data_IF_868023724541
#
_entry.id   IF_868023724541
#
_cell.length_a   1.000
_cell.length_b   1.000
_cell.length_c   1.000
_cell.angle_alpha   90.00
_cell.angle_beta   90.00
_cell.angle_gamma   90.00
#
_symmetry.space_group_name_H-M   'P 1'
#
loop_
_entity.id
_entity.type
_entity.pdbx_description
1 polymer ?
#
# COMPACT_ATOMS: atom_id res chain seq x y z
N UNK A 1 16.51 -2.83 2.46
CA UNK A 1 15.31 -1.86 2.78
C UNK A 1 15.89 -0.94 1.52
N UNK A 2 14.98 -0.65 0.70
CA UNK A 2 14.85 0.80 -0.39
C UNK A 2 15.14 1.89 0.66
N UNK A 3 16.38 2.79 0.72
CA UNK A 3 16.32 4.05 1.49
C UNK A 3 15.51 4.59 1.97
N UNK A 4 14.41 4.42 2.47
CA UNK A 4 13.45 6.00 2.36
C UNK A 4 13.93 7.73 2.08
N UNK A 5 13.90 8.16 1.33
CA UNK A 5 14.41 9.38 1.27
C UNK A 5 13.75 10.93 1.88
N UNK A 6 12.55 10.31 2.39
CA UNK A 6 11.99 11.60 3.20
C UNK A 6 11.56 12.45 2.05
N UNK A 7 11.31 12.43 0.92
CA UNK A 7 11.07 13.43 -0.21
C UNK A 7 9.49 13.39 -1.02
N UNK A 8 9.19 14.39 -0.96
CA UNK A 8 7.91 15.04 -1.73
C UNK A 8 8.21 15.01 -3.69
N UNK A 9 8.22 13.81 -4.13
CA UNK A 9 8.81 14.15 -5.35
C UNK A 9 7.60 14.79 -6.55
N UNK A 10 6.57 14.78 -6.11
CA UNK A 10 4.96 15.62 -6.66
C UNK A 10 3.75 15.59 -6.11
N UNK A 11 3.23 16.39 -6.22
CA UNK A 11 2.10 16.57 -5.57
C UNK A 11 0.55 17.02 -6.81
N UNK A 12 -0.58 16.25 -6.66
CA UNK A 12 -1.36 17.32 -7.20
C UNK A 12 -2.83 17.34 -6.61
N UNK A 13 -3.53 18.65 -6.76
CA UNK A 13 -4.58 19.12 -6.31
C UNK A 13 -5.82 19.17 -7.85
N UNK A 14 -6.88 18.93 -7.42
CA UNK A 14 -7.47 18.81 -8.33
C UNK A 14 -9.42 18.50 -7.53
N UNK A 15 -10.21 19.87 -7.91
CA UNK A 15 -11.21 19.66 -7.80
C UNK A 15 -12.36 18.82 -8.23
N UNK A 16 -13.28 18.39 -7.40
CA UNK A 16 -14.52 17.07 -7.85
C UNK A 16 -14.90 17.99 -8.88
N UNK A 17 -15.47 19.01 -8.90
CA UNK A 17 -16.29 19.78 -9.69
C UNK A 17 -15.64 19.63 -11.36
N UNK A 18 -14.66 19.12 -11.22
CA UNK A 18 -13.37 19.20 -12.08
C UNK A 18 -13.65 17.64 -13.12
N UNK A 19 -14.51 16.77 -12.73
CA UNK A 19 -14.53 15.52 -12.80
C UNK A 19 -15.93 14.82 -12.38
N UNK A 20 -16.20 13.94 -12.99
CA UNK A 20 -17.70 13.31 -12.80
C UNK A 20 -17.86 12.52 -11.51
N UNK A 21 -16.53 12.38 -10.81
CA UNK A 21 -16.79 11.78 -9.12
C UNK A 21 -15.67 11.52 -8.18
N UNK A 22 -16.01 11.19 -7.38
CA UNK A 22 -14.36 11.30 -6.71
C UNK A 22 -13.41 10.00 -7.12
N UNK A 23 -14.30 8.62 -7.44
CA UNK A 23 -13.59 8.12 -8.02
C UNK A 23 -12.96 8.16 -9.33
N UNK A 24 -13.43 9.06 -10.35
CA UNK A 24 -12.83 9.17 -11.48
C UNK A 24 -11.88 10.29 -11.33
N UNK A 25 -12.06 11.56 -9.97
CA UNK A 25 -10.81 12.23 -9.90
C UNK A 25 -9.53 11.45 -9.38
N UNK A 26 -9.84 10.64 -8.09
CA UNK A 26 -8.32 9.91 -7.53
C UNK A 26 -7.93 9.12 -8.92
N UNK A 27 -8.57 8.54 -9.89
CA UNK A 27 -7.57 7.87 -10.91
C UNK A 27 -7.26 8.94 -11.98
N UNK A 28 -7.69 9.96 -12.29
CA UNK A 28 -6.82 11.05 -12.82
C UNK A 28 -5.85 11.75 -11.90
N UNK A 29 -5.98 11.92 -10.69
CA UNK A 29 -5.12 12.72 -10.07
C UNK A 29 -3.82 11.55 -10.00
N UNK A 30 -4.19 10.08 -9.65
CA UNK A 30 -3.26 9.35 -9.69
C UNK A 30 -2.25 9.54 -10.76
N UNK A 31 -2.70 9.17 -11.96
CA UNK A 31 -1.96 9.04 -13.13
C UNK A 31 -1.10 10.61 -13.62
N UNK A 32 -2.11 11.51 -13.24
CA UNK A 32 -1.37 12.57 -13.67
C UNK A 32 -0.07 12.71 -13.14
N UNK A 33 0.32 12.67 -11.72
CA UNK A 33 1.20 12.78 -10.56
C UNK A 33 2.42 11.44 -11.63
N UNK A 34 1.74 10.20 -11.50
CA UNK A 34 2.83 9.15 -11.68
C UNK A 34 3.35 9.63 -13.60
N UNK A 35 2.73 9.97 -14.28
CA UNK A 35 3.19 10.08 -15.61
C UNK A 35 3.66 11.91 -15.70
N UNK A 36 3.73 12.50 -14.92
CA UNK A 36 4.74 13.98 -14.85
C UNK A 36 6.10 13.14 -14.35
N UNK A 37 6.05 12.53 -13.05
CA UNK A 37 7.21 11.59 -12.47
C UNK A 37 8.08 11.15 -13.62
N UNK A 38 7.11 10.34 -14.65
CA UNK A 38 8.45 9.45 -15.73
C UNK A 38 8.28 10.64 -16.83
N UNK A 39 7.67 11.45 -17.05
CA UNK A 39 8.14 12.30 -17.96
C UNK A 39 9.05 13.39 -17.62
N UNK A 40 9.69 13.27 -16.38
CA UNK A 40 10.98 13.94 -16.00
C UNK A 40 12.08 13.12 -16.04
N UNK A 41 11.84 11.93 -16.59
CA UNK A 41 12.93 10.84 -16.58
C UNK A 41 12.73 9.74 -15.69
N UNK A 42 12.29 10.30 -14.66
CA UNK A 42 12.88 8.98 -12.94
C UNK A 42 11.89 7.95 -13.40
N UNK A 43 12.65 6.86 -13.61
CA UNK A 43 12.08 5.20 -13.67
C UNK A 43 11.47 4.78 -12.50
N UNK A 44 10.52 4.31 -12.17
CA UNK A 44 9.60 4.37 -11.36
C UNK A 44 9.79 2.64 -11.34
N UNK A 45 10.27 1.80 -10.54
CA UNK A 45 9.92 0.29 -10.80
C UNK A 45 9.31 -0.21 -9.71
N UNK A 46 8.35 0.30 -9.27
CA UNK A 46 7.19 -0.05 -7.86
C UNK A 46 7.13 0.95 -7.61
N UNK A 47 5.39 0.97 -7.45
CA UNK A 47 4.18 2.00 -6.58
C UNK A 47 3.42 1.41 -5.63
N UNK A 48 3.43 1.54 -4.37
CA UNK A 48 2.80 1.24 -3.10
C UNK A 48 1.25 2.27 -3.08
N UNK A 49 0.43 1.38 -2.89
CA UNK A 49 -0.64 2.23 -3.06
C UNK A 49 -1.72 1.50 -1.62
N UNK A 50 -3.00 2.57 -1.11
CA UNK A 50 -4.10 1.68 -0.75
C UNK A 50 -4.28 0.85 -1.71
N UNK A 51 -5.43 0.03 -0.90
CA UNK A 51 -6.19 -0.93 -1.76
C UNK A 51 -7.64 -0.28 -2.08
N UNK A 52 -7.14 0.26 -3.13
CA UNK A 52 -8.55 1.09 -4.20
C UNK A 52 -8.21 -0.03 -4.88
N UNK A 53 -9.82 -0.46 -5.38
CA UNK A 53 -10.08 -1.25 -6.76
C UNK A 53 -9.57 -0.47 -8.12
N UNK A 54 -10.09 1.02 -8.28
CA UNK A 54 -9.87 1.39 -9.20
C UNK A 54 -8.53 1.65 -9.59
N UNK A 55 -7.76 2.18 -9.06
CA UNK A 55 -6.38 2.29 -8.74
C UNK A 55 -5.59 0.62 -9.02
N UNK A 56 -5.92 -0.50 -8.52
CA UNK A 56 -4.98 -1.40 -8.73
C UNK A 56 -5.81 -2.17 -10.73
N UNK A 57 -6.87 -1.16 -10.40
CA UNK A 57 -7.44 -1.61 -11.95
C UNK A 57 -6.10 -0.60 -13.25
N UNK A 58 -5.99 0.48 -13.17
CA UNK A 58 -5.41 1.50 -13.53
C UNK A 58 -3.83 0.47 -13.70
N UNK A 59 -3.08 0.53 -12.77
CA UNK A 59 -2.02 -0.55 -12.41
C UNK A 59 -1.62 -1.02 -13.93
N UNK A 60 -2.65 -1.98 -13.20
CA UNK A 60 -2.29 -3.09 -14.10
C UNK A 60 -2.76 -3.14 -15.69
N UNK A 61 -3.73 -2.12 -16.30
CA UNK A 61 -4.18 -2.23 -17.29
C UNK A 61 -3.74 -1.01 -18.12
N UNK A 62 -2.74 0.19 -17.24
CA UNK A 62 -2.21 1.24 -17.94
C UNK A 62 -0.57 1.24 -17.47
N UNK A 63 -0.19 0.56 -16.64
CA UNK A 63 1.37 0.61 -16.21
C UNK A 63 2.09 -0.88 -15.61
N UNK A 64 1.53 -1.57 -16.88
CA UNK A 64 2.11 -3.26 -16.54
C UNK A 64 3.46 -3.29 -16.08
N UNK A 65 4.24 -2.23 -16.42
CA UNK A 65 5.55 -2.54 -16.44
C UNK A 65 5.85 -2.04 -14.86
N UNK A 66 5.17 -1.50 -14.40
CA UNK A 66 5.60 -0.61 -13.00
C UNK A 66 4.96 -2.17 -11.87
N UNK A 67 5.82 -2.50 -11.28
CA UNK A 67 4.83 -3.56 -10.03
C UNK A 67 4.43 -2.82 -8.82
N UNK A 68 3.22 -3.52 -8.88
CA UNK A 68 1.92 -2.40 -7.93
C UNK A 68 1.81 -3.41 -6.31
N UNK A 69 2.67 -2.54 -5.23
CA UNK A 69 2.25 -3.52 -4.04
C UNK A 69 1.31 -2.46 -3.18
N UNK A 70 1.48 -2.88 -2.05
CA UNK A 70 -0.32 -2.21 -1.27
C UNK A 70 0.34 -2.04 -0.18
N UNK A 71 0.29 -0.48 0.58
CA UNK A 71 0.38 -0.05 1.95
C UNK A 71 -0.11 -0.83 2.82
N UNK A 72 0.99 -1.55 3.40
CA UNK A 72 1.08 -2.92 4.55
C UNK A 72 0.88 -2.31 5.52
N UNK A 73 1.15 -0.94 5.57
CA UNK A 73 0.69 0.16 7.76
C UNK A 73 -0.89 0.09 7.31
N UNK A 74 -1.67 0.21 6.27
CA UNK A 74 -3.08 0.41 6.08
C UNK A 74 -3.74 -1.22 6.26
N UNK A 75 -2.92 -2.01 6.19
CA UNK A 75 -3.43 -3.38 6.25
C UNK A 75 -3.48 -3.85 7.41
N UNK A 76 -2.21 -3.69 8.21
CA UNK A 76 -2.22 -3.86 9.42
C UNK A 76 -2.94 -3.15 10.57
N UNK A 77 -3.00 -2.38 10.24
CA UNK A 77 -4.00 -1.12 11.01
C UNK A 77 -5.32 -2.04 10.64
N UNK A 78 -5.87 -2.29 9.59
CA UNK A 78 -6.99 -3.03 9.30
C UNK A 78 -7.21 -4.24 10.35
N UNK A 79 -6.32 -4.95 10.00
CA UNK A 79 -6.20 -6.17 11.06
C UNK A 79 -6.24 -5.74 12.57
N UNK A 80 -5.41 -4.55 13.14
CA UNK A 80 -5.11 -4.38 14.66
C UNK A 80 -7.20 -3.93 14.97
N UNK A 81 -7.51 -3.05 13.97
CA UNK A 81 -9.18 -2.71 14.34
C UNK A 81 -10.48 -4.05 14.21
N UNK A 82 -9.90 -5.12 13.87
CA UNK A 82 -10.48 -5.96 13.74
C UNK A 82 -10.56 -7.00 14.61
N UNK A 83 -9.17 -6.94 15.43
CA UNK A 83 -8.59 -7.69 17.01
C UNK A 83 -9.29 -7.01 18.09
N UNK A 84 -9.45 -5.94 17.92
CA UNK A 84 -9.67 -4.94 18.66
C UNK A 84 -11.16 -5.49 18.99
N UNK A 85 -12.03 -5.09 17.95
CA UNK A 85 -13.31 -5.40 17.88
C UNK A 85 -14.22 -6.79 18.26
N UNK A 86 -13.15 -7.57 18.78
CA UNK A 86 -13.02 -9.53 18.88
C UNK A 86 -13.05 -9.41 20.53
N UNK A 87 -11.94 -8.52 20.60
CA UNK A 87 -11.15 -8.39 22.07
C UNK A 87 -12.54 -7.64 23.36
N UNK A 88 -13.43 -6.95 22.68
CA UNK A 88 -14.42 -6.16 23.06
C UNK A 88 -15.72 -7.35 23.72
N UNK A 89 -15.78 -8.53 22.98
CA UNK A 89 -16.67 -9.54 23.41
C UNK A 89 -16.12 -10.37 24.50
N UNK A 90 -17.36 -10.82 25.20
CA UNK A 90 -17.24 -11.14 26.49
C UNK A 90 -16.53 -12.76 26.43
N UNK A 91 -15.50 -12.66 27.11
CA UNK A 91 -14.64 -14.28 27.19
C UNK A 91 -13.39 -13.96 26.51
N UNK A 92 -13.18 -12.74 25.81
CA UNK A 92 -12.13 -12.86 24.47
C UNK A 92 -11.15 -11.49 25.45
N UNK A 93 -11.12 -11.27 26.64
CA UNK A 93 -10.19 -10.07 27.23
C UNK A 93 -8.45 -10.42 26.81
N UNK A 94 -8.35 -11.68 26.95
CA UNK A 94 -6.68 -12.20 26.64
C UNK A 94 -6.54 -11.95 25.17
N UNK A 95 -6.93 -11.67 24.26
CA UNK A 95 -6.88 -11.40 22.92
C UNK A 95 -6.00 -9.96 23.16
N UNK A 96 -6.68 -8.87 24.08
CA UNK A 96 -5.97 -7.71 24.02
C UNK A 96 -4.71 -7.14 24.12
N UNK A 97 -4.21 -8.39 25.06
CA UNK A 97 -2.55 -8.40 25.19
C UNK A 97 -1.46 -8.60 24.50
N UNK A 98 -2.57 -9.54 23.09
CA UNK A 98 -1.35 -9.66 22.36
C UNK A 98 -1.52 -9.15 20.62
N UNK A 99 -2.60 -7.87 20.61
CA UNK A 99 -3.08 -7.22 19.89
C UNK A 99 -1.97 -6.32 18.97
N UNK A 100 -1.37 -5.89 19.95
CA UNK A 100 -0.04 -4.91 19.34
C UNK A 100 1.34 -5.55 19.15
N UNK A 101 1.54 -7.01 19.49
CA UNK A 101 2.65 -7.66 19.07
C UNK A 101 2.00 -8.10 17.80
N UNK A 102 1.09 -8.69 17.59
CA UNK A 102 0.97 -9.57 16.47
C UNK A 102 0.56 -8.24 15.49
N UNK A 103 0.30 -7.10 15.56
CA UNK A 103 0.65 -5.81 14.73
C UNK A 103 1.84 -5.53 14.27
N UNK A 104 2.47 -5.31 15.31
CA UNK A 104 3.80 -4.62 15.40
C UNK A 104 4.60 -5.91 14.26
N UNK A 105 4.83 -7.06 14.61
CA UNK A 105 5.07 -8.09 14.12
C UNK A 105 4.14 -8.70 12.50
N UNK A 106 3.54 -8.21 12.28
CA UNK A 106 3.16 -8.34 10.61
C UNK A 106 3.55 -6.92 10.30
N UNK A 107 3.85 -6.11 10.38
CA UNK A 107 4.71 -4.96 9.79
C UNK A 107 5.85 -5.18 10.19
N UNK A 108 6.65 -6.00 10.58
CA UNK A 108 8.13 -6.29 10.59
C UNK A 108 8.22 -7.62 9.60
N UNK A 109 7.68 -8.54 9.78
CA UNK A 109 7.39 -9.05 8.49
C UNK A 109 7.22 -8.45 7.27
N UNK A 110 6.36 -7.66 6.70
CA UNK A 110 6.56 -7.16 5.53
C UNK A 110 7.60 -6.27 5.53
N UNK A 111 8.52 -5.87 6.40
CA UNK A 111 9.13 -4.49 6.09
C UNK A 111 10.67 -5.52 5.96
N UNK A 112 10.46 -6.98 6.61
CA UNK A 112 11.74 -7.43 6.09
C UNK A 112 11.69 -8.96 5.43
N UNK A 113 10.83 -8.67 4.64
CA UNK A 113 10.70 -9.50 3.46
C UNK A 113 11.47 -10.17 2.50
N UNK A 114 12.42 -8.64 2.19
CA UNK A 114 13.56 -8.98 1.34
C UNK A 114 14.66 -10.39 1.84
N UNK A 115 14.85 -10.16 3.14
CA UNK A 115 15.71 -10.83 3.91
C UNK A 115 15.08 -12.16 4.11
N UNK A 116 14.21 -12.59 4.23
CA UNK A 116 13.26 -13.92 4.06
C UNK A 116 13.63 -14.80 2.80
N UNK A 117 13.23 -13.47 1.59
CA UNK A 117 13.14 -14.11 0.47
C UNK A 117 14.70 -14.48 -0.09
N UNK A 118 15.80 -13.75 0.12
CA UNK A 118 17.18 -14.59 -0.01
C UNK A 118 17.69 -15.40 0.42
N UNK A 119 16.89 -16.30 2.03
CA UNK A 119 17.10 -17.17 2.40
C UNK A 119 16.28 -18.51 1.73
N UNK A 120 15.26 -18.31 1.33
CA UNK A 120 14.05 -18.96 1.04
C UNK A 120 13.82 -19.26 -0.58
N UNK A 121 14.52 -19.93 -1.40
CA UNK A 121 14.15 -20.30 -2.31
C UNK A 121 13.09 -20.64 -3.26
N UNK A 122 12.10 -20.33 -2.64
CA UNK A 122 11.00 -20.25 -2.86
C UNK A 122 9.91 -19.23 -3.18
N UNK A 123 10.18 -17.92 -2.32
CA UNK A 123 9.11 -16.47 -2.61
C UNK A 123 9.58 -15.84 -3.49
N UNK A 124 9.76 -16.53 -5.08
CA UNK A 124 9.62 -15.58 -6.04
C UNK A 124 7.97 -15.22 -6.09
N UNK A 125 7.67 -13.75 -6.44
CA UNK A 125 6.66 -13.34 -6.47
C UNK A 125 6.10 -13.65 -7.60
N UNK A 126 4.84 -14.88 -7.99
CA UNK A 126 3.52 -14.55 -8.80
C UNK A 126 2.38 -14.03 -7.87
N UNK A 127 2.27 -12.59 -7.93
CA UNK A 127 1.18 -11.50 -8.11
C UNK A 127 1.12 -10.19 -9.12
#
# INVERSE_FOLDING_TARGET
MIPATDEIIDTELMQITDTTSSVAMDKLRFKTCLDRVRQKGIKVELVATDRNIGIRKVMKTEYPDIDHDFDVWHFAKSIKKKLLAKAKKKDAEKLAIWIQAASNHLRWCSQNWWRCQKNCGRCGSQY
#
